data_IF_481411959460
#
_entry.id   IF_481411959460
#
_cell.length_a   1.000
_cell.length_b   1.000
_cell.length_c   1.000
_cell.angle_alpha   90.00
_cell.angle_beta   90.00
_cell.angle_gamma   90.00
#
_symmetry.space_group_name_H-M   'P 1'
#
loop_
_entity.id
_entity.type
_entity.pdbx_description
1 polymer ?
#
# COMPACT_ATOMS: atom_id res chain seq x y z
N UNK A 1 -8.05 -13.61 13.35
CA UNK A 1 -9.25 -13.08 13.70
C UNK A 1 -10.32 -13.97 13.13
N UNK A 2 -11.28 -14.57 14.54
CA UNK A 2 -12.86 -15.34 13.80
C UNK A 2 -13.44 -14.34 13.17
N UNK A 3 -14.81 -14.54 12.45
CA UNK A 3 -15.69 -14.01 11.84
C UNK A 3 -16.33 -12.84 13.16
N UNK A 4 -16.50 -13.52 14.02
CA UNK A 4 -17.73 -12.79 14.80
C UNK A 4 -16.44 -11.37 15.37
N UNK A 5 -15.36 -11.70 15.72
CA UNK A 5 -14.50 -10.55 15.62
C UNK A 5 -14.47 -9.35 14.45
N UNK A 6 -14.48 -10.41 13.48
CA UNK A 6 -14.67 -9.23 12.50
C UNK A 6 -15.92 -8.10 12.01
N UNK A 7 -16.69 -9.15 11.70
CA UNK A 7 -18.39 -8.65 12.23
C UNK A 7 -18.27 -7.52 13.23
N UNK A 8 -17.70 -7.69 14.37
CA UNK A 8 -17.93 -6.57 15.47
C UNK A 8 -16.89 -5.21 15.37
N UNK A 9 -15.80 -5.85 15.04
CA UNK A 9 -14.56 -4.29 14.73
C UNK A 9 -15.11 -3.97 13.80
N UNK A 10 -15.79 -4.45 12.23
CA UNK A 10 -16.30 -3.75 11.12
C UNK A 10 -17.52 -2.48 11.70
N UNK A 11 -18.16 -3.77 12.37
CA UNK A 11 -19.39 -2.66 12.77
C UNK A 11 -18.93 -1.04 13.72
N UNK A 12 -17.85 -1.39 14.58
CA UNK A 12 -17.40 -0.69 15.53
C UNK A 12 -16.67 0.55 14.47
N UNK A 13 -15.80 0.45 13.55
CA UNK A 13 -14.98 1.40 12.69
C UNK A 13 -16.56 2.20 11.82
N UNK A 14 -17.67 1.66 11.37
CA UNK A 14 -18.67 2.48 10.92
C UNK A 14 -19.05 3.32 11.77
N UNK A 15 -19.17 2.86 13.20
CA UNK A 15 -19.75 3.79 14.39
C UNK A 15 -18.73 4.88 14.56
N UNK A 16 -17.66 4.54 14.64
CA UNK A 16 -16.41 5.88 14.76
C UNK A 16 -16.21 7.34 13.62
N UNK A 17 -16.30 6.24 12.16
CA UNK A 17 -16.56 7.10 11.11
C UNK A 17 -17.09 8.58 11.03
N UNK A 18 -18.54 8.71 11.77
CA UNK A 18 -19.20 10.06 11.88
C UNK A 18 -18.90 10.37 13.08
N UNK A 19 -18.05 10.40 13.99
CA UNK A 19 -17.64 11.23 15.48
C UNK A 19 -16.66 11.27 15.44
N UNK A 20 -15.51 12.78 14.90
CA UNK A 20 -14.41 13.00 14.72
C UNK A 20 -13.48 12.59 16.15
N UNK A 21 -14.17 12.79 17.05
CA UNK A 21 -13.38 12.69 18.52
C UNK A 21 -13.04 11.21 18.94
N UNK A 22 -13.78 10.23 17.95
CA UNK A 22 -13.54 8.91 18.61
C UNK A 22 -12.57 8.68 17.64
N UNK A 23 -12.58 9.13 16.60
CA UNK A 23 -11.13 9.20 15.66
C UNK A 23 -10.16 9.56 16.15
N UNK A 24 -9.97 10.86 16.89
CA UNK A 24 -8.65 11.81 16.99
C UNK A 24 -8.08 11.10 18.15
N UNK A 25 -8.60 10.11 19.06
CA UNK A 25 -8.17 9.19 19.77
C UNK A 25 -7.45 7.61 19.70
N UNK A 26 -8.29 7.10 18.41
CA UNK A 26 -8.15 5.96 17.70
C UNK A 26 -6.92 6.01 17.33
N UNK A 27 -6.51 7.03 15.99
CA UNK A 27 -5.89 7.39 15.04
C UNK A 27 -5.11 8.44 15.47
N UNK A 28 -3.47 8.04 15.37
CA UNK A 28 -2.32 9.39 14.90
C UNK A 28 -1.82 9.13 13.98
N UNK A 29 -1.67 10.53 13.24
CA UNK A 29 -0.46 10.63 12.11
C UNK A 29 0.52 9.84 12.20
N UNK A 30 1.36 9.60 12.74
CA UNK A 30 2.58 9.25 13.08
C UNK A 30 2.80 7.80 13.18
N UNK A 31 1.47 7.24 13.52
CA UNK A 31 1.31 5.22 13.35
C UNK A 31 1.55 4.70 11.94
N UNK A 32 2.19 3.49 11.82
CA UNK A 32 1.29 2.53 11.34
C UNK A 32 1.74 1.21 11.59
N UNK A 33 0.97 -0.03 10.17
CA UNK A 33 0.89 -1.01 10.04
C UNK A 33 2.02 -1.78 10.22
N UNK A 34 2.30 -2.90 10.73
CA UNK A 34 3.20 -4.38 10.10
C UNK A 34 2.92 -5.48 10.10
N UNK A 35 3.41 -5.68 8.60
CA UNK A 35 2.97 -7.13 8.19
C UNK A 35 4.20 -8.02 8.91
N UNK A 36 4.37 -9.22 9.18
CA UNK A 36 4.97 -9.99 9.23
C UNK A 36 4.92 -10.63 7.76
N UNK A 37 6.29 -11.54 7.48
CA UNK A 37 6.70 -12.34 6.68
C UNK A 37 5.22 -13.61 6.44
N UNK A 38 5.37 -14.35 7.55
CA UNK A 38 4.12 -15.27 7.74
C UNK A 38 2.96 -14.80 7.30
N UNK A 39 2.55 -13.61 8.33
CA UNK A 39 1.19 -13.08 7.63
C UNK A 39 1.08 -12.85 6.20
N UNK A 40 2.19 -11.98 5.51
CA UNK A 40 1.97 -11.75 4.04
C UNK A 40 1.75 -13.50 3.37
N UNK A 41 2.19 -14.17 3.55
CA UNK A 41 2.07 -15.56 3.35
C UNK A 41 0.89 -16.14 3.29
N UNK A 42 0.63 -16.22 4.34
CA UNK A 42 -0.80 -16.47 4.82
C UNK A 42 -1.75 -15.79 3.91
N UNK A 43 -2.01 -14.52 3.64
CA UNK A 43 -2.56 -13.24 2.57
C UNK A 43 -2.98 -13.91 1.46
N UNK A 44 -1.32 -14.39 1.09
CA UNK A 44 -1.44 -14.91 -0.52
C UNK A 44 -1.96 -16.31 -0.48
N UNK A 45 -1.82 -17.53 0.28
CA UNK A 45 -2.00 -18.62 0.08
C UNK A 45 -3.73 -18.37 0.36
N UNK A 46 -4.27 -17.52 0.97
CA UNK A 46 -6.00 -17.86 1.03
C UNK A 46 -6.64 -17.01 -0.10
N UNK A 47 -5.90 -15.76 -0.52
CA UNK A 47 -6.03 -14.85 -1.31
C UNK A 47 -6.17 -15.48 -3.28
N UNK A 48 -7.57 -15.76 -3.61
CA UNK A 48 -7.76 -16.15 -4.89
C UNK A 48 -7.40 -15.39 -6.17
N UNK A 49 -7.71 -13.92 -5.56
CA UNK A 49 -7.96 -12.60 -6.32
C UNK A 49 -6.59 -12.06 -7.21
N UNK A 50 -6.34 -11.13 -7.62
CA UNK A 50 -5.53 -10.22 -7.98
C UNK A 50 -5.19 -9.18 -7.05
N UNK A 51 -6.07 -8.49 -6.77
CA UNK A 51 -6.12 -7.64 -5.47
C UNK A 51 -6.52 -8.71 -4.15
N UNK A 52 -5.88 -7.75 -2.97
CA UNK A 52 -6.18 -8.17 -1.39
C UNK A 52 -7.12 -7.07 -1.48
N UNK A 53 -7.75 -7.55 -0.46
CA UNK A 53 -8.94 -6.43 0.35
C UNK A 53 -8.41 -6.61 1.57
N UNK A 54 -8.24 -5.29 2.50
CA UNK A 54 -7.74 -4.91 3.67
C UNK A 54 -9.34 -4.11 3.95
N UNK A 55 -10.13 -4.61 4.54
CA UNK A 55 -11.05 -4.14 5.42
C UNK A 55 -10.80 -3.45 7.03
N UNK A 56 -11.46 -2.23 6.82
CA UNK A 56 -10.49 -1.02 8.39
C UNK A 56 -12.05 -1.50 9.34
N UNK A 57 -10.95 -2.26 10.46
CA UNK A 57 -11.87 -2.34 11.79
C UNK A 57 -11.83 -1.12 13.15
N UNK A 58 -12.22 -1.93 13.96
CA UNK A 58 -11.66 -1.35 15.67
C UNK A 58 -11.60 -2.74 16.50
N UNK A 59 -10.69 -2.55 16.88
CA UNK A 59 -10.82 -4.18 17.72
C UNK A 59 -9.63 -4.10 19.10
N UNK A 60 -10.14 -4.49 20.18
CA UNK A 60 -9.35 -4.42 21.03
C UNK A 60 -9.05 -2.56 21.67
N UNK A 61 -9.75 -1.48 20.89
CA UNK A 61 -9.72 -0.19 20.77
C UNK A 61 -8.76 0.56 19.95
N UNK A 62 -8.15 -0.80 19.40
CA UNK A 62 -7.17 0.19 18.23
C UNK A 62 -7.78 -0.11 17.28
N UNK A 63 -6.97 0.61 15.95
CA UNK A 63 -7.45 0.66 14.55
C UNK A 63 -6.79 -0.43 14.21
N UNK A 64 -7.63 -1.53 13.13
CA UNK A 64 -6.69 -2.73 12.64
C UNK A 64 -7.11 -2.60 11.37
N UNK A 65 -6.27 -2.88 10.68
CA UNK A 65 -6.66 -3.43 9.09
C UNK A 65 -6.74 -5.26 8.96
N UNK A 66 -7.79 -5.77 8.67
CA UNK A 66 -8.15 -7.08 8.13
C UNK A 66 -8.20 -7.66 6.55
N UNK A 67 -7.45 -8.40 6.63
CA UNK A 67 -7.35 -9.30 5.42
C UNK A 67 -8.34 -10.18 5.08
N UNK A 68 -9.21 -9.60 4.37
CA UNK A 68 -10.54 -11.01 3.55
C UNK A 68 -10.05 -11.34 2.40
N UNK A 69 -9.72 -12.53 2.34
CA UNK A 69 -9.84 -13.55 1.38
C UNK A 69 -10.53 -13.57 0.30
N UNK A 70 -10.49 -13.09 -0.79
CA UNK A 70 -11.18 -13.35 -2.29
C UNK A 70 -11.03 -14.38 -2.85
N UNK A 71 -12.31 -14.76 -3.25
CA UNK A 71 -12.61 -15.64 -4.56
C UNK A 71 -11.83 -15.38 -5.62
N UNK A 72 -11.93 -16.53 -6.94
CA UNK A 72 -11.44 -16.28 -8.54
C UNK A 72 -12.06 -14.70 -8.73
N UNK A 73 -13.56 -14.96 -8.62
CA UNK A 73 -14.59 -13.87 -8.76
C UNK A 73 -14.37 -12.14 -7.83
N UNK A 74 -13.74 -12.54 -7.19
CA UNK A 74 -13.34 -11.10 -6.48
C UNK A 74 -14.65 -10.84 -5.12
N UNK A 75 -15.41 -11.99 -4.78
CA UNK A 75 -15.85 -12.07 -3.78
C UNK A 75 -15.69 -12.61 -2.24
N UNK A 76 -15.67 -12.35 -1.14
CA UNK A 76 -14.97 -12.98 -0.04
C UNK A 76 -15.67 -14.38 0.33
N UNK A 77 -14.58 -15.12 0.20
CA UNK A 77 -14.27 -16.37 0.46
C UNK A 77 -14.79 -16.66 2.10
N UNK A 78 -16.06 -17.33 1.88
CA UNK A 78 -17.10 -17.58 3.01
C UNK A 78 -16.49 -19.36 3.69
N UNK A 79 -15.51 -19.57 2.57
CA UNK A 79 -14.57 -21.03 3.19
C UNK A 79 -13.91 -20.66 4.44
N UNK A 80 -13.32 -19.09 4.54
CA UNK A 80 -12.37 -18.87 5.48
C UNK A 80 -12.81 -17.98 6.87
N UNK A 81 -12.85 -18.85 7.51
CA UNK A 81 -13.32 -18.03 9.30
C UNK A 81 -12.18 -17.40 10.07
N UNK A 82 -11.19 -17.67 9.38
CA UNK A 82 -10.23 -16.92 10.30
C UNK A 82 -9.05 -15.83 9.73
N UNK A 83 -8.97 -14.57 9.50
CA UNK A 83 -8.73 -13.60 8.94
C UNK A 83 -7.43 -13.18 9.47
N UNK A 84 -6.56 -12.91 8.89
CA UNK A 84 -5.13 -12.10 9.26
C UNK A 84 -5.79 -10.72 9.49
N UNK A 85 -4.61 -10.30 10.39
CA UNK A 85 -4.94 -8.49 10.65
C UNK A 85 -3.83 -7.53 11.12
N UNK A 86 -3.43 -6.39 11.25
CA UNK A 86 -2.76 -5.84 11.63
C UNK A 86 -3.41 -4.64 12.16
N UNK A 87 -2.59 -4.10 13.34
CA UNK A 87 -2.87 -3.07 14.05
C UNK A 87 -2.02 -1.63 13.73
N UNK A 88 -2.71 -0.40 14.22
CA UNK A 88 -2.38 0.38 13.93
C UNK A 88 -1.31 0.82 14.97
N UNK A 89 0.40 1.14 15.04
CA UNK A 89 0.53 1.15 16.14
C UNK A 89 1.77 2.22 16.08
N UNK A 90 2.37 2.97 17.05
CA UNK A 90 3.02 3.76 16.88
C UNK A 90 4.82 3.36 16.53
N UNK A 91 5.36 3.53 15.36
CA UNK A 91 6.43 3.55 15.18
C UNK A 91 7.84 3.48 15.92
N UNK A 92 8.31 2.29 16.13
CA UNK A 92 9.06 2.00 17.42
C UNK A 92 10.70 2.22 16.48
N UNK A 93 10.73 2.41 15.01
CA UNK A 93 12.46 2.42 14.54
C UNK A 93 12.05 3.61 13.07
N UNK A 94 12.68 4.64 13.05
CA UNK A 94 13.16 5.28 11.65
C UNK A 94 12.52 4.09 10.65
N UNK A 95 11.74 4.54 9.49
CA UNK A 95 11.59 3.89 8.34
C UNK A 95 12.26 4.63 7.33
N UNK A 96 13.37 3.61 6.98
CA UNK A 96 13.87 3.83 5.49
C UNK A 96 13.28 3.54 4.34
N UNK A 97 12.70 4.91 3.16
CA UNK A 97 12.49 4.60 2.25
C UNK A 97 14.16 4.12 1.13
N UNK A 98 14.22 3.46 0.04
CA UNK A 98 15.41 3.43 -0.59
C UNK A 98 14.92 2.87 -1.91
N UNK A 99 15.49 4.16 -2.88
CA UNK A 99 15.10 3.68 -4.08
C UNK A 99 16.82 3.24 -5.03
N UNK A 100 17.01 1.88 -4.95
CA UNK A 100 18.15 2.30 -6.05
C UNK A 100 17.88 2.13 -7.15
N UNK A 101 18.38 2.82 -7.87
CA UNK A 101 18.29 3.02 -9.54
C UNK A 101 20.29 2.65 -10.27
N UNK A 102 19.81 1.53 -10.77
CA UNK A 102 21.37 1.29 -11.52
C UNK A 102 21.29 1.67 -13.05
N UNK A 103 22.03 2.25 -13.46
CA UNK A 103 22.24 2.70 -15.00
C UNK A 103 23.25 1.62 -15.35
N UNK A 104 22.56 0.72 -16.45
CA UNK A 104 24.06 0.48 -17.56
C UNK A 104 24.00 1.58 -18.39
N UNK A 105 25.66 1.90 -18.26
CA UNK A 105 25.73 2.67 -19.56
C UNK A 105 26.25 1.89 -20.41
N UNK A 106 25.63 1.73 -21.71
CA UNK A 106 26.55 1.19 -22.83
C UNK A 106 27.09 2.10 -23.82
N UNK A 107 28.12 1.98 -23.52
CA UNK A 107 29.52 2.42 -24.57
C UNK A 107 29.33 1.77 -25.76
N UNK A 108 29.05 2.34 -26.95
CA UNK A 108 29.44 1.12 -27.99
C UNK A 108 30.31 1.87 -28.96
N UNK A 109 31.54 1.49 -29.01
CA UNK A 109 32.53 2.27 -29.98
C UNK A 109 32.47 1.62 -31.44
N UNK A 110 32.21 1.63 -32.88
CA UNK A 110 32.00 1.27 -33.67
C UNK A 110 33.13 1.95 -34.60
N UNK A 111 34.46 0.82 -34.87
CA UNK A 111 35.29 1.15 -35.35
C UNK A 111 35.15 0.77 -36.93
N UNK A 112 35.58 1.65 -37.72
CA UNK A 112 35.38 0.93 -39.23
C UNK A 112 36.34 -0.12 -39.95
N UNK A 113 36.29 -0.73 -41.31
CA UNK A 113 36.91 -1.91 -41.58
C UNK A 113 38.91 -1.22 -41.45
N UNK A 114 38.84 -0.02 -41.54
CA UNK A 114 40.36 0.84 -41.56
C UNK A 114 41.09 1.17 -40.30
N UNK A 115 39.37 0.44 -39.37
CA UNK A 115 40.13 0.50 -37.44
C UNK A 115 39.82 2.27 -37.18
N UNK A 116 39.40 3.17 -37.78
CA UNK A 116 39.03 4.29 -37.34
C UNK A 116 37.97 4.55 -37.05
N UNK A 117 37.80 5.37 -35.47
CA UNK A 117 36.44 5.63 -34.75
C UNK A 117 35.65 6.03 -35.88
N UNK A 118 34.58 5.67 -35.96
CA UNK A 118 33.18 6.61 -36.40
C UNK A 118 32.88 7.15 -35.59
N UNK A 119 32.16 8.23 -35.19
CA UNK A 119 31.84 9.15 -34.09
C UNK A 119 30.27 8.23 -34.42
N UNK A 120 29.86 7.84 -33.11
CA UNK A 120 29.08 7.05 -33.06
C UNK A 120 27.70 7.73 -32.00
N UNK A 121 26.45 7.37 -32.96
CA UNK A 121 25.41 7.63 -31.95
C UNK A 121 25.46 7.05 -30.63
N UNK A 122 25.53 8.11 -29.73
CA UNK A 122 25.40 7.95 -28.40
C UNK A 122 23.81 7.40 -27.88
N UNK A 123 23.55 5.94 -28.15
CA UNK A 123 22.15 5.60 -28.29
C UNK A 123 22.24 5.09 -26.50
N UNK A 124 22.18 6.23 -25.57
CA UNK A 124 21.05 6.30 -24.15
C UNK A 124 20.36 5.66 -24.82
N UNK A 125 20.11 4.38 -24.62
CA UNK A 125 18.74 3.42 -24.05
C UNK A 125 18.42 3.52 -22.74
N UNK A 126 17.72 4.61 -22.10
CA UNK A 126 17.23 4.39 -20.48
C UNK A 126 16.50 2.79 -20.65
N UNK A 127 16.76 1.97 -19.69
CA UNK A 127 16.14 0.88 -19.51
C UNK A 127 14.60 1.16 -19.32
N UNK A 128 13.68 0.36 -19.98
CA UNK A 128 12.34 0.48 -20.47
C UNK A 128 11.96 0.00 -18.66
N UNK A 129 11.43 0.43 -17.74
CA UNK A 129 11.29 0.29 -16.21
C UNK A 129 9.70 -0.61 -16.82
N UNK A 130 9.61 -1.82 -16.49
CA UNK A 130 8.34 -2.52 -16.86
C UNK A 130 7.29 -2.65 -15.71
N UNK A 131 7.66 -2.12 -14.67
CA UNK A 131 6.62 -2.07 -13.76
C UNK A 131 6.36 -0.97 -13.30
N UNK A 132 5.70 -0.38 -12.40
CA UNK A 132 4.57 0.55 -12.29
C UNK A 132 5.83 0.78 -10.71
N UNK A 133 6.83 1.40 -10.52
CA UNK A 133 7.37 1.43 -9.27
C UNK A 133 7.21 3.42 -9.13
N UNK A 134 6.49 3.35 -8.07
CA UNK A 134 6.15 5.02 -7.64
C UNK A 134 7.20 5.55 -7.33
N UNK A 135 7.52 7.08 -7.59
CA UNK A 135 8.32 7.56 -7.41
C UNK A 135 8.18 7.64 -5.74
N UNK A 136 9.87 7.48 -5.35
CA UNK A 136 9.58 7.56 -3.79
C UNK A 136 9.43 8.77 -3.02
N UNK A 137 9.63 9.89 -3.74
CA UNK A 137 8.88 11.40 -3.43
C UNK A 137 7.89 11.57 -3.21
N UNK A 138 7.00 10.86 -4.47
CA UNK A 138 5.63 11.00 -4.09
C UNK A 138 5.11 10.38 -3.46
N UNK A 139 5.61 9.52 -2.67
CA UNK A 139 5.21 8.32 -1.62
C UNK A 139 5.79 9.31 -0.26
N UNK A 140 7.16 9.81 0.09
CA UNK A 140 7.20 10.49 0.93
C UNK A 140 5.97 12.15 1.06
N UNK A 141 5.67 12.75 0.21
CA UNK A 141 5.27 13.33 -0.09
C UNK A 141 3.55 13.62 0.63
N UNK A 142 2.99 12.54 0.00
CA UNK A 142 1.72 11.72 0.41
C UNK A 142 1.86 11.66 1.58
N UNK A 143 2.86 10.71 2.62
CA UNK A 143 2.78 10.29 3.80
C UNK A 143 3.09 11.38 4.83
N UNK A 144 3.62 12.84 3.87
CA UNK A 144 3.47 14.05 5.02
C UNK A 144 2.58 14.74 4.72
N UNK A 145 1.76 14.63 3.81
CA UNK A 145 1.03 15.29 3.63
C UNK A 145 -0.64 14.96 4.25
N UNK A 146 -0.40 13.29 4.76
CA UNK A 146 -1.34 12.70 5.87
C UNK A 146 -1.27 12.92 7.15
N UNK A 147 0.37 13.53 7.69
CA UNK A 147 0.82 13.97 8.75
C UNK A 147 0.59 15.03 9.31
N UNK A 148 0.23 16.04 8.09
CA UNK A 148 -0.32 17.20 8.90
C UNK A 148 -1.29 17.64 8.49
N UNK A 149 -1.98 17.17 7.80
CA UNK A 149 -3.22 17.20 7.13
C UNK A 149 -4.51 16.37 7.01
N UNK A 150 -4.18 14.79 7.66
CA UNK A 150 -4.74 13.84 8.23
C UNK A 150 -6.14 14.32 8.89
N UNK A 151 -5.97 14.76 10.06
CA UNK A 151 -6.76 15.41 10.78
C UNK A 151 -7.70 16.16 10.46
N UNK A 152 -7.09 17.24 9.84
CA UNK A 152 -8.49 18.49 9.40
C UNK A 152 -9.15 17.28 7.80
N UNK A 153 -8.65 16.74 7.62
CA UNK A 153 -9.21 16.23 6.58
C UNK A 153 -10.52 14.84 7.08
N UNK A 154 -10.13 14.23 8.16
CA UNK A 154 -10.87 13.72 9.08
C UNK A 154 -12.50 14.75 10.06
N UNK A 155 -11.99 15.97 10.16
CA UNK A 155 -12.44 17.03 10.84
C UNK A 155 -13.63 17.49 9.74
N UNK A 156 -13.30 17.74 8.27
CA UNK A 156 -14.04 17.89 7.64
C UNK A 156 -15.38 16.64 6.68
N UNK A 157 -14.22 15.61 6.76
CA UNK A 157 -15.31 14.32 6.02
C UNK A 157 -16.50 14.25 7.23
N UNK A 158 -16.08 14.13 8.65
CA UNK A 158 -17.05 13.79 9.61
C UNK A 158 -18.15 15.31 9.45
N UNK A 159 -17.57 16.25 9.60
CA UNK A 159 -18.68 17.73 9.80
C UNK A 159 -19.45 18.03 8.33
N UNK A 160 -19.09 17.81 7.11
CA UNK A 160 -19.66 18.03 5.89
C UNK A 160 -20.67 16.69 5.52
N UNK A 161 -19.95 15.69 5.52
CA UNK A 161 -19.79 14.21 5.42
C UNK A 161 -20.67 13.04 5.96
N UNK A 162 -20.84 13.74 7.16
CA UNK A 162 -21.45 12.49 8.12
C UNK A 162 -20.47 11.17 8.36
N UNK A 163 -19.09 11.47 7.50
CA UNK A 163 -18.12 10.38 7.99
C UNK A 163 -18.47 9.13 6.60
N UNK A 164 -20.01 9.36 6.01
CA UNK A 164 -19.88 8.02 4.82
C UNK A 164 -18.39 8.07 3.47
N UNK A 165 -17.79 9.33 3.14
CA UNK A 165 -16.77 9.27 2.75
C UNK A 165 -15.46 8.39 3.51
N UNK A 166 -15.58 8.32 4.70
CA UNK A 166 -14.56 7.87 5.20
C UNK A 166 -14.13 6.33 4.92
N UNK A 167 -12.75 6.18 4.87
CA UNK A 167 -12.46 4.84 3.80
C UNK A 167 -13.27 3.16 4.64
N UNK A 168 -13.76 2.08 4.25
CA UNK A 168 -14.18 1.10 4.91
C UNK A 168 -13.12 0.18 4.44
N UNK A 169 -12.24 -0.03 3.02
CA UNK A 169 -11.70 -0.97 2.81
C UNK A 169 -10.80 -0.57 1.71
N UNK A 170 -9.45 -1.17 1.49
CA UNK A 170 -8.22 -0.95 0.17
C UNK A 170 -8.41 -2.49 -0.44
N UNK A 171 -8.30 -1.99 -1.45
CA UNK A 171 -7.75 -3.02 -2.38
C UNK A 171 -6.33 -2.60 -3.16
N UNK A 172 -5.62 -3.92 -2.60
CA UNK A 172 -4.08 -3.85 -2.65
C UNK A 172 -3.54 -4.69 -3.74
N UNK A 173 -3.08 -4.42 -4.88
CA UNK A 173 -2.16 -4.92 -5.78
C UNK A 173 -1.37 -6.12 -4.72
N UNK A 174 -1.65 -7.40 -5.27
CA UNK A 174 -0.97 -8.61 -4.78
C UNK A 174 0.40 -8.19 -5.12
N UNK A 175 0.51 -8.08 -6.05
CA UNK A 175 2.45 -7.86 -6.43
C UNK A 175 2.76 -6.84 -5.42
N UNK A 176 1.96 -5.56 -4.56
CA UNK A 176 2.65 -4.72 -3.80
C UNK A 176 2.93 -5.47 -2.27
N UNK A 177 2.13 -7.32 -1.99
CA UNK A 177 2.20 -7.14 -1.25
C UNK A 177 3.50 -8.32 -1.25
N UNK A 178 4.22 -8.44 -2.36
CA UNK A 178 5.01 -9.81 -2.50
C UNK A 178 6.05 -9.64 -3.98
N UNK A 179 7.49 -9.54 -3.47
CA UNK A 179 8.21 -9.39 -4.35
C UNK A 179 8.97 -10.67 -4.58
N UNK A 180 9.26 -11.57 -5.80
CA UNK A 180 10.05 -12.78 -5.80
C UNK A 180 11.53 -12.49 -5.73
N UNK A 181 11.92 -11.30 -5.78
CA UNK A 181 13.30 -11.28 -5.56
C UNK A 181 13.91 -9.74 -5.41
N UNK A 182 14.39 -9.30 -4.22
CA UNK A 182 15.01 -9.78 -3.29
C UNK A 182 13.20 -10.45 -2.47
N UNK A 183 13.64 -11.39 -1.70
CA UNK A 183 12.13 -11.64 -0.62
C UNK A 183 11.86 -10.70 0.30
N UNK A 184 10.49 -10.69 0.63
CA UNK A 184 9.77 -9.61 1.54
C UNK A 184 10.25 -10.07 3.02
N UNK A 185 10.89 -9.42 3.73
CA UNK A 185 11.00 -9.86 5.19
C UNK A 185 9.61 -9.46 6.18
N UNK A 186 9.28 -8.48 5.81
CA UNK A 186 7.88 -8.02 6.21
C UNK A 186 7.32 -6.15 5.62
N UNK A 187 6.46 -6.05 5.35
CA UNK A 187 5.65 -4.56 5.37
C UNK A 187 5.61 -3.68 6.23
N UNK A 188 6.02 -2.69 6.58
CA UNK A 188 5.13 -1.76 7.12
C UNK A 188 4.29 -0.85 6.04
N UNK A 189 3.31 -0.60 7.01
CA UNK A 189 2.02 -0.08 6.24
C UNK A 189 1.76 1.57 6.81
N UNK A 190 1.90 2.38 5.71
CA UNK A 190 1.19 4.23 6.51
C UNK A 190 0.45 4.48 5.74
N UNK A 191 -0.86 5.60 6.55
CA UNK A 191 -1.57 6.59 5.39
C UNK A 191 -1.05 7.48 4.60
N UNK A 192 -1.51 7.85 3.86
CA UNK A 192 -1.11 8.87 2.47
C UNK A 192 -2.38 9.62 2.38
N UNK A 193 -2.21 10.84 2.21
CA UNK A 193 -2.97 11.93 2.08
C UNK A 193 -2.99 11.88 0.29
N UNK A 194 -3.32 11.75 -0.48
CA UNK A 194 -3.32 12.46 -1.75
C UNK A 194 -4.77 12.81 -2.80
N UNK A 195 -4.25 13.72 -3.80
CA UNK A 195 -5.53 14.61 -4.61
C UNK A 195 -5.79 13.69 -5.48
N UNK A 196 -7.32 13.00 -5.75
CA UNK A 196 -8.06 12.49 -7.00
C UNK A 196 -8.47 13.09 -7.68
N UNK A 197 -8.35 13.48 -9.04
CA UNK A 197 -8.48 14.15 -10.49
C UNK A 197 -9.55 13.81 -10.78
N UNK A 198 -9.84 12.86 -10.51
CA UNK A 198 -11.24 11.87 -11.22
C UNK A 198 -12.54 12.45 -9.93
N UNK A 199 -12.27 12.12 -8.65
CA UNK A 199 -13.02 12.33 -7.85
C UNK A 199 -13.70 14.66 -7.13
N UNK A 200 -11.97 14.87 -7.66
CA UNK A 200 -11.61 16.03 -7.31
C UNK A 200 -11.62 16.71 -5.88
N UNK A 201 -10.83 15.36 -5.15
CA UNK A 201 -11.07 15.78 -3.68
C UNK A 201 -9.46 15.07 -3.18
N UNK A 202 -9.25 15.39 -1.82
CA UNK A 202 -8.04 14.44 -0.93
C UNK A 202 -8.81 13.44 -0.48
N UNK A 203 -8.12 11.96 -1.20
CA UNK A 203 -8.21 10.81 -0.43
C UNK A 203 -7.20 10.06 0.10
N UNK A 204 -7.81 9.26 1.17
CA UNK A 204 -6.87 8.42 1.79
C UNK A 204 -6.46 7.24 1.15
N UNK A 205 -5.25 6.77 1.22
CA UNK A 205 -4.56 5.74 1.32
C UNK A 205 -3.71 4.84 1.90
N UNK A 206 -2.89 3.70 1.36
CA UNK A 206 -2.38 3.34 2.27
C UNK A 206 -1.25 2.62 1.39
N UNK A 207 -0.12 3.30 1.86
CA UNK A 207 1.31 2.98 1.04
C UNK A 207 1.96 1.91 1.74
N UNK A 208 2.71 0.84 1.03
CA UNK A 208 2.95 0.13 1.10
C UNK A 208 4.90 0.09 1.47
N UNK A 209 5.16 -0.23 2.50
CA UNK A 209 6.66 -0.05 2.25
C UNK A 209 7.52 -1.49 2.86
N UNK A 210 7.85 -2.22 1.87
CA UNK A 210 8.54 -3.57 1.92
C UNK A 210 10.28 -3.39 2.67
N UNK A 211 10.30 -4.16 3.36
CA UNK A 211 12.05 -4.51 4.09
C UNK A 211 12.05 -5.79 3.06
N UNK A 212 13.18 -5.82 2.54
CA UNK A 212 13.74 -6.62 2.43
C UNK A 212 14.89 -6.97 2.71
N UNK A 213 15.51 -8.59 3.23
CA UNK A 213 17.02 -9.38 3.92
C UNK A 213 17.91 -8.55 3.38
N UNK A 214 18.52 -8.65 1.72
CA UNK A 214 19.52 -8.08 0.75
C UNK A 214 19.47 -6.60 0.61
N UNK A 215 18.47 -5.84 0.78
CA UNK A 215 19.02 -4.62 1.03
C UNK A 215 19.79 -4.13 2.41
N UNK A 216 19.52 -4.89 3.74
CA UNK A 216 20.69 -4.60 4.79
C UNK A 216 22.34 -5.32 4.25
N UNK A 217 22.50 -5.43 3.18
CA UNK A 217 23.68 -6.42 2.93
C UNK A 217 24.63 -5.19 1.75
N UNK A 218 24.12 -4.51 0.96
CA UNK A 218 24.27 -3.42 -0.10
C UNK A 218 24.78 -3.93 -1.27
N UNK A 219 24.10 -5.18 -1.92
CA UNK A 219 24.31 -5.53 -3.05
C UNK A 219 22.87 -6.11 -3.57
N UNK A 220 22.63 -5.35 -4.74
CA UNK A 220 21.88 -5.38 -5.41
C UNK A 220 21.68 -4.85 -6.99
N UNK A 221 21.58 -5.77 -8.04
CA UNK A 221 22.16 -5.25 -9.50
C UNK A 221 20.81 -5.08 -10.29
N UNK A 222 19.61 -4.47 -9.75
CA UNK A 222 18.29 -4.61 -10.04
C UNK A 222 17.76 -3.56 -9.48
N UNK A 223 16.97 -2.44 -9.94
CA UNK A 223 16.52 -1.03 -9.57
C UNK A 223 15.36 -1.59 -8.94
N UNK A 224 15.72 -1.80 -7.20
CA UNK A 224 14.74 -2.21 -6.35
C UNK A 224 14.11 -1.09 -5.72
N UNK A 225 12.93 -0.94 -5.72
CA UNK A 225 12.10 0.28 -5.14
C UNK A 225 11.22 -0.60 -3.90
N UNK A 226 11.26 0.07 -2.51
CA UNK A 226 10.38 -0.67 -1.45
C UNK A 226 9.54 -0.36 -1.26
N UNK A 227 8.95 0.82 -2.41
CA UNK A 227 7.94 1.25 -2.48
C UNK A 227 6.79 1.10 -3.33
N UNK A 228 5.46 -0.09 -3.51
CA UNK A 228 4.74 -0.32 -4.43
C UNK A 228 3.27 0.42 -4.54
N UNK A 229 2.54 -0.05 -5.60
CA UNK A 229 1.56 1.23 -6.08
C UNK A 229 0.20 1.01 -4.92
N UNK A 230 -0.44 2.00 -5.18
CA UNK A 230 -1.31 2.47 -3.49
C UNK A 230 -2.60 1.72 -3.84
N UNK A 231 -2.88 0.97 -2.11
CA UNK A 231 -4.15 0.40 -2.02
C UNK A 231 -5.03 1.60 -2.09
N UNK A 232 -6.23 1.71 -3.10
CA UNK A 232 -7.20 2.31 -3.16
C UNK A 232 -8.13 2.02 -2.45
N UNK A 233 -8.36 3.47 -1.91
CA UNK A 233 -10.05 3.20 -1.14
C UNK A 233 -11.06 2.77 -2.04
N UNK A 234 -11.79 2.15 -1.52
CA UNK A 234 -13.41 1.25 -2.53
C UNK A 234 -14.09 2.94 -2.62
N UNK A 235 -14.22 3.94 -4.30
CA UNK A 235 -14.53 4.69 -4.31
C UNK A 235 -16.23 4.56 -4.01
N UNK A 236 -17.20 5.30 -3.95
CA UNK A 236 -18.30 5.21 -3.39
C UNK A 236 -19.12 4.91 -4.10
N UNK A 237 -18.87 4.24 -5.70
CA UNK A 237 -19.33 3.46 -6.30
C UNK A 237 -18.19 2.63 -6.78
N UNK A 238 -18.28 1.53 -5.88
CA UNK A 238 -17.43 0.27 -6.57
C UNK A 238 -18.33 -0.49 -7.37
N UNK A 239 -17.61 -0.56 -8.51
CA UNK A 239 -18.11 -1.32 -9.77
C UNK A 239 -17.37 -2.99 -9.53
N UNK A 240 -16.91 -3.21 -8.49
CA UNK A 240 -16.78 -4.94 -7.75
C UNK A 240 -18.29 -5.27 -7.55
N UNK A 241 -18.68 -6.11 -7.96
CA UNK A 241 -19.89 -7.09 -7.64
C UNK A 241 -20.17 -6.83 -6.15
N UNK A 242 -21.50 -6.30 -6.00
CA UNK A 242 -21.81 -5.75 -4.25
C UNK A 242 -21.73 -7.20 -3.62
N UNK A 243 -21.30 -7.14 -2.39
CA UNK A 243 -21.38 -8.15 -1.43
C UNK A 243 -22.73 -8.89 -1.20
N UNK A 244 -22.71 -10.00 -1.71
CA UNK A 244 -24.18 -10.81 -1.47
C UNK A 244 -24.59 -10.58 -0.22
N UNK A 245 -25.76 -9.60 -0.34
CA UNK A 245 -27.09 -10.31 1.07
C UNK A 245 -26.94 -11.55 1.26
#
# INVERSE_FOLDING_TARGET
MNENDYKLATAEWNRYRSDYFLITNLIKTNYVFELSKDQIDTIKNQNKYIDACAEVGVFGGEMVLIFVPLNEQGYIDKSIVEYQYTTLRPLKHNIRLQETKEFTVTKNAVLSSDLTKVDGDTNTSLPITNQPILDQDVAIEAIERWRNGGMEWFYRECTEFGGERIFKRFYIPMEDLSHPYPEVAGIKCSFGLRYNDIFQRMLVTVIFISFHELLQEGESIETISNTYDWAKPCPPVCRIPELGS
#
